data_IF_307384878568
#
_entry.id   IF_307384878568
#
_cell.length_a   1.000
_cell.length_b   1.000
_cell.length_c   1.000
_cell.angle_alpha   90.00
_cell.angle_beta   90.00
_cell.angle_gamma   90.00
#
_symmetry.space_group_name_H-M   'P 1'
#
loop_
_entity.id
_entity.type
_entity.pdbx_description
1 polymer ?
#
# COMPACT_ATOMS: atom_id res chain seq x y z
N UNK A 1 -35.27 1.85 -8.62
CA UNK A 1 -34.12 0.65 -8.59
C UNK A 1 -33.06 0.85 -9.76
N UNK A 2 -33.29 0.57 -11.25
CA UNK A 2 -32.95 0.05 -11.94
C UNK A 2 -32.25 1.65 -12.87
N UNK A 3 -32.98 2.92 -12.19
CA UNK A 3 -32.02 3.95 -12.67
C UNK A 3 -30.91 4.04 -11.91
N UNK A 4 -30.52 4.23 -10.56
CA UNK A 4 -30.10 3.84 -9.50
C UNK A 4 -28.47 3.02 -10.03
N UNK A 5 -28.88 1.76 -10.24
CA UNK A 5 -28.06 1.04 -10.53
C UNK A 5 -27.08 1.41 -11.95
N UNK A 6 -27.98 1.88 -12.76
CA UNK A 6 -26.78 2.79 -14.13
C UNK A 6 -26.35 3.74 -13.58
N UNK A 7 -26.47 4.45 -12.38
CA UNK A 7 -25.80 5.78 -12.31
C UNK A 7 -25.19 5.14 -11.21
N UNK A 8 -24.47 4.83 -10.51
CA UNK A 8 -23.60 3.84 -9.93
C UNK A 8 -22.65 3.10 -10.78
N UNK A 9 -22.33 2.29 -11.80
CA UNK A 9 -22.13 1.38 -13.04
C UNK A 9 -21.66 2.93 -13.92
N UNK A 10 -22.31 4.03 -14.51
CA UNK A 10 -21.25 4.58 -14.98
C UNK A 10 -20.20 5.59 -14.15
N UNK A 11 -21.06 5.51 -12.76
CA UNK A 11 -19.68 6.53 -11.83
C UNK A 11 -18.72 5.44 -11.64
N UNK A 12 -18.73 4.28 -11.91
CA UNK A 12 -17.69 2.84 -11.44
C UNK A 12 -16.99 3.18 -12.56
N UNK A 13 -17.40 3.34 -13.92
CA UNK A 13 -16.34 3.22 -15.29
C UNK A 13 -16.01 4.51 -15.53
N UNK A 14 -16.46 5.55 -14.91
CA UNK A 14 -15.67 6.31 -15.40
C UNK A 14 -14.61 6.70 -14.15
N UNK A 15 -14.56 6.46 -13.23
CA UNK A 15 -13.34 5.88 -11.96
C UNK A 15 -12.49 4.92 -12.65
N UNK A 16 -12.57 4.29 -13.55
CA UNK A 16 -12.26 3.26 -14.20
C UNK A 16 -10.94 3.93 -14.81
N UNK A 17 -11.76 4.21 -15.53
CA UNK A 17 -11.36 5.35 -17.14
C UNK A 17 -9.97 6.27 -16.93
N UNK A 18 -10.55 7.48 -15.40
CA UNK A 18 -10.01 8.26 -15.16
C UNK A 18 -8.97 7.93 -14.43
N UNK A 19 -8.58 6.63 -14.10
CA UNK A 19 -7.70 6.43 -12.78
C UNK A 19 -7.84 7.08 -11.75
N UNK A 20 -9.15 7.23 -11.40
CA UNK A 20 -9.83 7.59 -10.21
C UNK A 20 -9.72 6.60 -8.92
N UNK A 21 -9.90 7.25 -7.51
CA UNK A 21 -9.95 5.93 -6.23
C UNK A 21 -10.91 5.10 -6.27
N UNK A 22 -10.78 4.04 -6.08
CA UNK A 22 -12.02 3.07 -6.16
C UNK A 22 -12.60 2.91 -4.42
N UNK A 23 -13.49 3.41 -3.94
CA UNK A 23 -13.95 3.27 -2.81
C UNK A 23 -14.40 2.10 -2.46
N UNK A 24 -14.68 1.50 -1.31
CA UNK A 24 -15.38 0.27 -0.56
C UNK A 24 -17.01 0.52 -1.48
N UNK A 25 -17.47 1.49 -1.16
CA UNK A 25 -18.94 1.90 -1.58
C UNK A 25 -19.17 1.77 -3.04
N UNK A 26 -17.95 1.79 -4.16
CA UNK A 26 -18.31 0.83 -5.32
C UNK A 26 -18.26 -0.18 -5.92
N UNK A 27 -17.00 -1.03 -4.65
CA UNK A 27 -17.30 -2.50 -5.02
C UNK A 27 -18.47 -2.67 -4.35
N UNK A 28 -19.34 -2.70 -3.26
CA UNK A 28 -20.81 -2.72 -3.19
C UNK A 28 -21.94 -2.90 -3.83
N UNK A 29 -21.78 -1.70 -4.18
CA UNK A 29 -22.06 -1.02 -5.45
C UNK A 29 -22.41 -2.05 -6.88
N UNK A 30 -21.03 -1.94 -7.11
CA UNK A 30 -20.95 -3.22 -8.32
C UNK A 30 -20.99 -5.23 -7.76
N UNK A 31 -21.35 -5.31 -6.48
CA UNK A 31 -21.41 -6.33 -6.02
C UNK A 31 -23.11 -6.73 -5.84
N UNK A 32 -23.53 -5.29 -5.50
CA UNK A 32 -24.97 -5.69 -6.07
C UNK A 32 -25.75 -5.29 -7.30
N UNK A 33 -25.14 -4.73 -8.54
CA UNK A 33 -25.44 -4.81 -9.76
C UNK A 33 -24.85 -6.23 -10.13
N UNK A 34 -24.37 -6.80 -9.87
CA UNK A 34 -23.59 -8.85 -9.90
C UNK A 34 -25.08 -9.46 -10.22
N UNK A 35 -25.42 -8.88 -8.71
CA UNK A 35 -26.30 -9.82 -8.33
C UNK A 35 -27.75 -10.00 -9.09
N UNK A 36 -28.27 -8.51 -9.46
CA UNK A 36 -29.72 -8.06 -9.97
C UNK A 36 -29.16 -8.59 -11.34
N UNK A 37 -28.02 -8.39 -12.26
CA UNK A 37 -28.06 -8.26 -13.36
C UNK A 37 -26.67 -9.78 -13.45
N UNK A 38 -27.08 -10.91 -13.53
CA UNK A 38 -25.72 -11.93 -13.24
C UNK A 38 -25.18 -12.29 -14.85
N UNK A 39 -24.64 -10.91 -15.60
CA UNK A 39 -23.35 -10.88 -16.70
C UNK A 39 -22.37 -11.29 -16.53
N UNK A 40 -21.79 -11.84 -17.60
CA UNK A 40 -19.92 -12.15 -17.44
C UNK A 40 -19.32 -10.81 -17.72
N UNK A 41 -20.17 -9.83 -18.39
CA UNK A 41 -19.39 -8.54 -18.66
C UNK A 41 -19.49 -7.78 -17.14
N UNK A 42 -20.44 -7.74 -16.02
CA UNK A 42 -20.35 -6.78 -15.11
C UNK A 42 -19.74 -8.07 -13.98
N UNK A 43 -19.70 -9.33 -13.83
CA UNK A 43 -18.50 -10.04 -13.16
C UNK A 43 -17.24 -9.75 -13.28
N UNK A 44 -16.93 -9.66 -14.40
CA UNK A 44 -15.82 -9.12 -15.48
C UNK A 44 -15.16 -7.34 -14.92
N UNK A 45 -16.24 -6.73 -14.74
CA UNK A 45 -16.36 -5.64 -14.45
C UNK A 45 -15.32 -5.14 -12.35
N UNK A 46 -16.98 -6.01 -11.83
CA UNK A 46 -16.93 -6.52 -10.48
C UNK A 46 -15.25 -6.18 -10.00
N UNK A 47 -14.61 -7.88 -10.64
CA UNK A 47 -13.27 -8.19 -10.57
C UNK A 47 -12.34 -7.09 -10.51
N UNK A 48 -12.25 -6.20 -11.92
CA UNK A 48 -11.53 -5.25 -11.93
C UNK A 48 -11.81 -4.60 -10.59
N UNK A 49 -12.48 -3.59 -10.40
CA UNK A 49 -13.23 -3.16 -9.32
C UNK A 49 -12.42 -2.92 -7.98
N UNK A 50 -12.94 -4.22 -7.36
CA UNK A 50 -12.35 -5.23 -6.75
C UNK A 50 -10.75 -5.42 -6.50
N UNK A 51 -10.28 -5.79 -7.78
CA UNK A 51 -8.75 -5.72 -7.42
C UNK A 51 -8.10 -4.54 -7.81
N UNK A 52 -8.39 -3.30 -8.10
CA UNK A 52 -8.10 -1.92 -7.84
C UNK A 52 -8.21 -1.28 -6.72
N UNK A 53 -9.40 -1.43 -5.94
CA UNK A 53 -9.65 -1.43 -4.34
C UNK A 53 -8.70 -1.88 -3.63
N UNK A 54 -8.29 -3.46 -3.86
CA UNK A 54 -7.40 -3.94 -3.19
C UNK A 54 -5.77 -3.55 -3.24
N UNK A 55 -5.75 -3.20 -4.90
CA UNK A 55 -4.38 -2.72 -5.22
C UNK A 55 -4.23 -1.09 -4.63
N UNK A 56 -4.58 -0.44 -4.33
CA UNK A 56 -4.87 0.80 -3.21
C UNK A 56 -4.76 0.59 -1.93
N UNK A 57 -5.80 -0.44 -1.22
CA UNK A 57 -5.13 -1.13 0.29
C UNK A 57 -3.77 -1.57 0.34
N UNK A 58 -3.37 -2.27 -0.91
CA UNK A 58 -2.17 -2.48 -0.55
C UNK A 58 -0.95 -1.72 -1.39
N UNK A 59 -1.05 -0.57 -2.07
CA UNK A 59 0.08 0.62 -1.66
C UNK A 59 0.40 0.89 -0.54
N UNK A 60 1.37 0.24 -0.08
CA UNK A 60 1.77 0.89 1.35
C UNK A 60 1.95 2.64 1.50
N UNK A 61 1.25 3.06 2.15
CA UNK A 61 2.27 4.07 2.85
C UNK A 61 3.46 4.06 2.00
N UNK A 62 3.61 5.25 1.06
CA UNK A 62 5.08 5.76 0.13
C UNK A 62 5.05 6.85 1.07
N UNK A 63 5.48 6.68 2.61
CA UNK A 63 5.87 7.25 3.42
C UNK A 63 6.31 6.59 4.43
N UNK A 64 6.68 5.37 4.42
CA UNK A 64 7.53 4.44 4.98
C UNK A 64 8.56 5.63 4.89
N UNK A 65 9.40 6.04 5.86
CA UNK A 65 10.96 6.90 6.02
C UNK A 65 11.74 5.52 5.55
N UNK A 66 12.24 5.47 4.11
CA UNK A 66 12.75 4.49 3.83
C UNK A 66 14.00 5.20 4.60
N UNK A 67 14.20 4.68 5.79
CA UNK A 67 15.31 4.90 7.16
C UNK A 67 16.33 5.12 6.23
N UNK A 68 17.07 6.30 5.74
CA UNK A 68 17.91 6.58 5.30
C UNK A 68 18.77 5.79 5.71
N UNK A 69 19.98 5.46 4.86
CA UNK A 69 21.06 4.39 5.15
C UNK A 69 22.18 5.27 6.32
N UNK A 70 22.21 4.76 7.53
CA UNK A 70 22.63 5.17 8.16
C UNK A 70 23.51 6.22 8.08
N UNK A 71 23.77 7.71 8.06
CA UNK A 71 25.03 8.59 8.10
C UNK A 71 25.98 7.69 8.33
N UNK A 72 27.64 8.73 7.79
CA UNK A 72 28.66 8.24 8.33
C UNK A 72 29.10 8.81 10.03
N UNK A 73 28.46 9.87 10.07
CA UNK A 73 28.15 10.15 11.45
C UNK A 73 27.66 9.12 12.33
N UNK A 74 26.92 8.72 12.11
CA UNK A 74 25.79 7.62 13.06
C UNK A 74 26.27 6.94 13.37
N UNK A 75 27.40 6.05 12.23
CA UNK A 75 28.01 4.85 12.47
C UNK A 75 29.69 5.07 13.22
N UNK A 76 30.03 6.02 12.48
CA UNK A 76 30.96 6.49 13.71
C UNK A 76 30.48 6.92 15.04
N UNK A 77 29.78 7.65 15.51
CA UNK A 77 28.95 7.76 17.17
C UNK A 77 28.65 6.42 17.27
N UNK A 78 28.03 5.30 16.75
CA UNK A 78 27.90 4.06 17.04
C UNK A 78 29.15 3.22 17.46
N UNK A 79 30.37 3.02 16.63
CA UNK A 79 31.71 2.90 16.75
C UNK A 79 32.23 2.98 18.34
N UNK A 80 32.40 4.51 18.28
CA UNK A 80 32.86 5.31 19.68
C UNK A 80 32.21 5.06 20.29
N UNK A 81 30.80 5.02 20.48
CA UNK A 81 30.05 4.42 21.93
C UNK A 81 30.41 2.68 22.32
N UNK A 82 30.46 1.95 21.05
CA UNK A 82 30.74 0.42 21.35
C UNK A 82 32.47 0.38 22.11
N UNK A 83 33.29 1.30 21.59
CA UNK A 83 34.48 1.13 21.86
C UNK A 83 34.85 1.44 23.59
N UNK A 84 34.01 3.22 24.08
CA UNK A 84 33.79 3.61 24.71
C UNK A 84 32.80 2.54 26.09
N UNK A 85 32.04 1.75 25.32
CA UNK A 85 31.41 0.97 26.45
C UNK A 85 31.01 -0.54 25.65
N UNK A 86 31.87 -1.32 25.76
CA UNK A 86 31.85 -3.30 25.09
C UNK A 86 30.66 -3.35 25.86
N UNK A 87 29.40 -3.67 25.35
CA UNK A 87 28.10 -4.01 25.97
C UNK A 87 27.73 -4.96 24.97
N UNK A 88 26.96 -5.85 25.17
CA UNK A 88 26.01 -6.26 23.90
C UNK A 88 25.25 -6.35 23.31
N UNK A 89 24.48 -4.45 24.04
CA UNK A 89 23.74 -3.85 23.58
C UNK A 89 24.12 -3.05 22.13
N UNK A 90 25.36 -1.85 22.79
CA UNK A 90 26.03 -1.36 21.99
C UNK A 90 26.81 -1.87 20.79
N UNK A 91 27.47 -3.03 20.72
CA UNK A 91 28.00 -3.95 19.48
C UNK A 91 26.53 -4.36 18.44
N UNK A 92 25.66 -4.62 19.49
CA UNK A 92 24.73 -5.13 18.04
C UNK A 92 24.10 -4.29 17.74
N UNK A 93 24.36 -2.93 17.86
CA UNK A 93 23.19 -1.91 17.46
C UNK A 93 24.74 -0.94 16.38
N UNK A 94 25.80 -1.43 16.89
CA UNK A 94 26.73 -1.16 15.69
C UNK A 94 26.82 -2.15 14.65
N UNK A 95 26.70 -3.19 14.78
CA UNK A 95 26.41 -4.43 13.83
C UNK A 95 25.09 -3.98 13.02
N UNK A 96 24.07 -4.11 13.56
CA UNK A 96 22.91 -3.63 12.50
C UNK A 96 23.06 -2.50 11.97
N UNK A 97 23.33 -1.29 12.12
CA UNK A 97 23.45 0.14 11.81
C UNK A 97 24.61 -0.46 10.39
N UNK A 98 25.77 -1.36 10.83
CA UNK A 98 26.83 -1.48 9.41
C UNK A 98 26.33 -2.55 8.30
N UNK A 99 24.98 -3.48 8.57
CA UNK A 99 24.52 -4.24 7.82
C UNK A 99 23.61 -3.20 6.77
N UNK A 100 22.96 -2.57 7.93
CA UNK A 100 22.01 -1.33 7.07
C UNK A 100 22.72 -0.18 6.01
N UNK A 101 23.92 -0.13 6.44
CA UNK A 101 24.90 1.04 5.29
C UNK A 101 25.33 -0.38 4.48
N UNK A 102 24.99 -1.27 4.09
CA UNK A 102 25.88 -1.76 2.93
C UNK A 102 27.57 -2.09 3.47
N UNK A 103 27.96 -2.02 4.41
CA UNK A 103 29.12 -2.21 4.45
C UNK A 103 29.49 -3.39 5.30
#
# INVERSE_FOLDING_TARGET
MEHQHIAHLRAIQAKLADAAAITEQDVQDMAMIVQAHPSMVYRALFGQVSARHQAQALEPDEQEPTEAPPTAEQLEAARKAAAVNPSNRTLTAYASMKRRAGV
#
